data_IF_730688476144
#
_entry.id   IF_730688476144
#
_cell.length_a   1.000
_cell.length_b   1.000
_cell.length_c   1.000
_cell.angle_alpha   90.00
_cell.angle_beta   90.00
_cell.angle_gamma   90.00
#
_symmetry.space_group_name_H-M   'P 1'
#
loop_
_entity.id
_entity.type
_entity.pdbx_description
1 polymer ?
#
# COMPACT_ATOMS: atom_id res chain seq x y z
N UNK A 1 5.36 -23.66 -25.19
CA UNK A 1 4.93 -22.31 -24.44
C UNK A 1 3.25 -23.24 -23.63
N UNK A 2 2.94 -24.05 -23.08
CA UNK A 2 1.48 -24.45 -22.29
C UNK A 2 0.94 -23.28 -22.07
N UNK A 3 -0.24 -24.08 -23.44
CA UNK A 3 -1.60 -22.84 -23.01
C UNK A 3 -2.49 -23.10 -21.92
N UNK A 4 -2.21 -22.50 -20.64
CA UNK A 4 -2.65 -22.86 -19.34
C UNK A 4 -4.30 -22.05 -19.34
N UNK A 5 -5.11 -22.98 -19.81
CA UNK A 5 -6.35 -22.39 -19.59
C UNK A 5 -7.11 -21.92 -18.55
N UNK A 6 -7.93 -20.85 -19.09
CA UNK A 6 -7.65 -19.67 -17.96
C UNK A 6 -8.93 -19.86 -17.13
N UNK A 7 -9.13 -19.48 -16.51
CA UNK A 7 -10.15 -20.27 -15.11
C UNK A 7 -11.75 -19.59 -15.27
N UNK A 8 -12.77 -20.05 -14.92
CA UNK A 8 -13.91 -19.25 -15.17
C UNK A 8 -14.08 -17.90 -14.39
N UNK A 9 -13.24 -17.53 -12.87
CA UNK A 9 -13.46 -17.13 -12.37
C UNK A 9 -12.24 -15.63 -13.22
N UNK A 10 -11.70 -15.91 -13.97
CA UNK A 10 -10.81 -14.67 -14.41
C UNK A 10 -11.73 -13.96 -15.32
N UNK A 11 -12.37 -15.31 -16.26
CA UNK A 11 -13.04 -14.93 -17.53
C UNK A 11 -13.89 -14.22 -17.17
N UNK A 12 -14.82 -14.24 -15.55
CA UNK A 12 -16.12 -13.70 -15.28
C UNK A 12 -15.27 -12.13 -14.62
N UNK A 13 -14.23 -11.68 -13.95
CA UNK A 13 -13.67 -10.84 -13.52
C UNK A 13 -13.90 -9.81 -15.12
N UNK A 14 -12.98 -10.37 -16.08
CA UNK A 14 -12.90 -9.90 -17.39
C UNK A 14 -13.86 -8.95 -18.01
N UNK A 15 -15.14 -9.74 -18.01
CA UNK A 15 -16.37 -9.44 -18.21
C UNK A 15 -17.06 -8.45 -18.02
N UNK A 16 -16.66 -8.14 -16.47
CA UNK A 16 -17.31 -7.24 -15.43
C UNK A 16 -16.70 -6.25 -15.59
N UNK A 17 -15.31 -6.03 -16.18
CA UNK A 17 -14.22 -4.83 -16.42
C UNK A 17 -13.13 -4.85 -16.15
N UNK A 18 -12.90 -5.69 -15.11
CA UNK A 18 -11.71 -5.48 -14.60
C UNK A 18 -10.55 -5.73 -15.04
N UNK A 19 -9.22 -5.05 -15.01
CA UNK A 19 -8.31 -5.21 -16.38
C UNK A 19 -7.26 -5.76 -15.30
N UNK A 20 -7.11 -6.99 -15.11
CA UNK A 20 -6.14 -8.03 -14.17
C UNK A 20 -5.50 -8.74 -15.57
N UNK A 21 -4.16 -8.91 -14.86
CA UNK A 21 -2.73 -9.39 -16.24
C UNK A 21 -3.40 -11.00 -16.07
N UNK A 22 -3.39 -11.75 -17.13
CA UNK A 22 -3.24 -13.06 -17.25
C UNK A 22 -2.26 -13.85 -16.69
N UNK A 23 -0.87 -13.47 -16.40
CA UNK A 23 -0.16 -14.02 -15.79
C UNK A 23 -0.12 -13.91 -14.24
N UNK A 24 -0.60 -13.12 -13.96
CA UNK A 24 -0.86 -13.07 -11.95
C UNK A 24 -2.12 -13.84 -11.70
N UNK A 25 -3.19 -13.66 -12.57
CA UNK A 25 -5.01 -13.69 -12.40
C UNK A 25 -5.04 -15.13 -13.17
N UNK A 26 -4.79 -15.03 -14.34
CA UNK A 26 -5.37 -16.26 -15.09
C UNK A 26 -5.89 -17.89 -14.87
N UNK A 27 -5.50 -18.11 -13.11
CA UNK A 27 -5.38 -18.92 -12.75
C UNK A 27 -6.19 -18.61 -11.14
N UNK A 28 -6.38 -17.58 -11.19
CA UNK A 28 -7.66 -17.28 -9.76
C UNK A 28 -9.03 -17.91 -9.56
N UNK A 29 -8.69 -18.36 -8.29
CA UNK A 29 -9.82 -19.07 -7.57
C UNK A 29 -10.60 -17.97 -7.06
N UNK A 30 -12.16 -18.27 -6.74
CA UNK A 30 -13.16 -17.41 -6.96
C UNK A 30 -13.15 -17.32 -5.31
N UNK A 31 -12.51 -18.24 -4.54
CA UNK A 31 -12.67 -17.98 -2.85
C UNK A 31 -11.10 -17.14 -2.51
N UNK A 32 -10.38 -17.09 -3.39
CA UNK A 32 -9.12 -16.02 -3.56
C UNK A 32 -9.50 -14.38 -3.71
N UNK A 33 -10.31 -14.67 -4.70
CA UNK A 33 -10.73 -13.40 -4.77
C UNK A 33 -11.87 -12.56 -3.86
N UNK A 34 -12.69 -13.41 -3.11
CA UNK A 34 -13.47 -12.80 -2.20
C UNK A 34 -12.45 -12.64 -0.89
N UNK A 35 -11.49 -13.51 -1.17
CA UNK A 35 -11.24 -13.11 0.08
C UNK A 35 -10.01 -11.84 0.52
N UNK A 36 -9.67 -11.86 -0.70
CA UNK A 36 -8.16 -10.39 -0.85
C UNK A 36 -9.83 -9.19 -0.93
N UNK A 37 -11.12 -9.44 -1.60
CA UNK A 37 -12.32 -8.21 -1.41
C UNK A 37 -12.24 -8.09 0.02
N UNK A 38 -12.92 -8.48 0.92
CA UNK A 38 -12.85 -8.74 2.23
C UNK A 38 -11.29 -8.39 3.05
N UNK A 39 -10.66 -8.64 2.47
CA UNK A 39 -9.17 -8.03 3.23
C UNK A 39 -8.75 -6.80 2.71
N UNK A 40 -9.28 -6.13 1.62
CA UNK A 40 -9.41 -5.11 1.01
C UNK A 40 -10.20 -4.35 1.73
N UNK A 41 -11.26 -4.19 2.21
CA UNK A 41 -12.42 -3.78 2.60
C UNK A 41 -12.38 -3.34 3.70
N UNK A 42 -11.92 -4.56 4.73
CA UNK A 42 -10.72 -4.54 6.37
C UNK A 42 -10.15 -3.59 6.42
N UNK A 43 -8.99 -3.49 5.41
CA UNK A 43 -8.11 -2.62 5.58
C UNK A 43 -8.28 -1.11 4.91
N UNK A 44 -9.32 -0.76 4.35
CA UNK A 44 -9.65 0.35 3.76
C UNK A 44 -10.92 1.13 5.02
N UNK A 45 -11.29 0.27 5.55
CA UNK A 45 -12.22 0.50 7.62
C UNK A 45 -10.66 1.21 8.18
N UNK A 46 -9.92 0.29 8.53
CA UNK A 46 -8.86 0.32 9.44
C UNK A 46 -8.00 1.43 9.17
N UNK A 47 -8.13 2.24 7.64
CA UNK A 47 -7.58 3.24 7.31
C UNK A 47 -7.83 4.71 7.62
N UNK A 48 -9.24 4.61 7.33
CA UNK A 48 -10.58 5.70 7.28
C UNK A 48 -10.49 5.77 9.05
N UNK A 49 -10.53 4.52 9.63
CA UNK A 49 -10.45 4.81 11.17
C UNK A 49 -9.21 5.80 12.09
N UNK A 50 -8.30 5.64 11.28
CA UNK A 50 -7.07 7.13 11.84
C UNK A 50 -7.60 8.04 11.75
N UNK A 51 -8.48 8.72 10.64
CA UNK A 51 -8.78 10.02 10.61
C UNK A 51 -10.49 10.34 11.15
N UNK A 52 -10.90 9.15 12.35
CA UNK A 52 -11.97 9.59 12.63
C UNK A 52 -11.62 10.78 13.52
N UNK A 53 -12.46 12.00 14.12
CA UNK A 53 -12.28 13.14 14.89
C UNK A 53 -12.02 12.62 16.06
N UNK A 54 -13.50 11.44 16.61
CA UNK A 54 -13.60 10.91 17.86
C UNK A 54 -12.24 10.38 18.24
N UNK A 55 -11.49 9.73 18.06
CA UNK A 55 -10.01 8.86 18.08
C UNK A 55 -8.80 10.15 18.60
N UNK A 56 -8.80 11.07 17.78
CA UNK A 56 -7.91 11.81 17.75
C UNK A 56 -7.25 12.36 18.96
N UNK A 57 -8.11 12.78 20.47
CA UNK A 57 -7.44 12.69 21.93
C UNK A 57 -6.61 11.45 21.83
N UNK A 58 -6.30 9.80 21.15
CA UNK A 58 -5.88 8.82 21.37
C UNK A 58 -4.82 8.50 20.78
N UNK A 59 -4.12 9.45 19.79
CA UNK A 59 -4.04 9.10 18.75
C UNK A 59 -2.72 8.61 18.21
N UNK A 60 -1.77 9.77 17.92
CA UNK A 60 -0.93 9.50 17.16
C UNK A 60 0.45 8.65 17.39
N UNK A 61 0.52 8.57 18.35
CA UNK A 61 1.47 7.53 18.79
C UNK A 61 1.05 5.96 19.31
N UNK A 62 0.03 5.68 19.49
CA UNK A 62 -0.87 4.78 20.28
C UNK A 62 -1.58 4.11 19.22
N UNK A 63 -2.69 4.86 18.30
CA UNK A 63 -4.12 4.21 17.97
C UNK A 63 -3.43 4.19 16.34
N UNK A 64 -2.46 5.42 15.44
CA UNK A 64 -2.47 5.01 14.56
C UNK A 64 -1.30 3.94 13.89
N UNK A 65 -0.61 3.99 14.80
CA UNK A 65 0.70 2.73 14.63
C UNK A 65 0.01 1.33 14.99
N UNK A 66 -1.13 1.28 15.84
CA UNK A 66 -1.60 -0.52 16.10
C UNK A 66 -2.54 -0.33 14.75
N UNK A 67 -2.90 0.35 14.08
CA UNK A 67 -3.92 0.46 12.99
C UNK A 67 -3.15 0.45 12.04
N UNK A 68 -1.86 0.61 11.81
CA UNK A 68 -0.70 0.45 10.58
C UNK A 68 -0.42 -1.09 10.68
N UNK A 69 -0.26 -1.32 11.88
CA UNK A 69 -0.08 -2.72 11.98
C UNK A 69 -0.88 -3.81 11.84
N UNK A 70 -1.88 -3.46 12.17
CA UNK A 70 -3.10 -4.22 12.02
C UNK A 70 -3.57 -4.49 10.20
N UNK A 71 -3.02 -3.55 9.71
CA UNK A 71 -3.27 -3.09 7.74
C UNK A 71 -1.95 -4.44 7.53
N UNK A 72 -0.86 -4.31 8.25
CA UNK A 72 0.18 -5.30 7.50
C UNK A 72 1.59 -5.15 7.93
N UNK A 73 1.92 -3.63 7.94
CA UNK A 73 2.88 -2.89 8.56
C UNK A 73 3.32 -3.65 9.66
N UNK A 74 5.36 -3.44 9.15
CA UNK A 74 6.21 -3.22 10.43
C UNK A 74 6.43 -2.28 10.83
N UNK A 75 5.64 -2.40 12.08
CA UNK A 75 5.98 -0.86 12.81
C UNK A 75 6.09 -0.93 14.34
N UNK A 76 7.39 -0.30 14.35
CA UNK A 76 8.23 -0.15 15.40
C UNK A 76 7.46 0.16 16.88
N UNK A 77 8.45 0.81 18.24
CA UNK A 77 7.98 1.68 19.04
C UNK A 77 8.10 3.09 19.25
N UNK A 78 7.25 3.79 20.06
CA UNK A 78 7.48 5.03 19.79
C UNK A 78 7.27 6.01 18.41
N UNK A 79 6.65 5.36 17.76
CA UNK A 79 6.27 5.55 16.16
C UNK A 79 5.54 6.94 16.17
N UNK A 80 5.41 7.99 15.69
CA UNK A 80 4.33 9.27 15.65
C UNK A 80 3.84 8.96 14.20
N UNK A 81 2.27 9.00 14.06
CA UNK A 81 2.05 9.13 13.10
C UNK A 81 0.96 10.23 12.83
N UNK A 82 1.16 11.11 12.27
CA UNK A 82 -0.04 12.18 11.82
C UNK A 82 -1.67 11.62 11.37
N UNK A 83 -2.24 12.61 11.20
CA UNK A 83 -3.54 12.66 10.36
C UNK A 83 -3.37 12.51 9.16
N UNK A 84 -4.35 12.47 8.59
CA UNK A 84 -4.86 11.56 7.14
C UNK A 84 -3.42 10.95 6.21
N UNK A 85 -2.53 10.03 6.73
CA UNK A 85 -1.47 9.35 6.46
C UNK A 85 -2.40 8.16 5.61
N UNK A 86 -1.71 8.20 4.07
CA UNK A 86 -2.26 6.92 3.76
C UNK A 86 -1.25 6.01 3.23
N UNK A 87 -1.59 4.80 3.41
CA UNK A 87 -0.46 3.45 2.50
C UNK A 87 -0.81 3.13 1.67
N UNK A 88 -0.19 2.25 0.97
CA UNK A 88 -0.64 1.03 -0.18
C UNK A 88 -1.08 0.08 0.40
N UNK A 89 -2.16 0.18 0.60
CA UNK A 89 -3.44 -0.99 1.01
C UNK A 89 -2.79 -2.14 0.50
N UNK A 90 -2.71 -2.68 -0.65
CA UNK A 90 -2.41 -3.77 -1.82
C UNK A 90 -0.97 -4.20 -1.06
N UNK A 91 -0.08 -3.73 -0.74
CA UNK A 91 1.48 -3.78 -0.30
C UNK A 91 1.63 -3.27 0.88
N UNK A 92 1.00 -3.35 2.43
CA UNK A 92 1.03 -2.86 3.36
C UNK A 92 1.98 -3.89 4.09
N UNK A 93 2.51 -4.58 4.03
CA UNK A 93 3.52 -6.01 4.56
C UNK A 93 4.62 -5.41 3.69
N UNK A 94 5.05 -4.63 2.92
CA UNK A 94 5.92 -3.92 2.32
C UNK A 94 6.65 -3.13 3.30
N UNK A 95 5.87 -2.44 3.90
CA UNK A 95 5.92 -1.01 4.51
C UNK A 95 6.95 -1.56 5.97
N UNK A 96 7.79 -0.83 5.98
CA UNK A 96 8.74 -0.66 7.44
C UNK A 96 9.16 0.44 8.04
N UNK A 97 8.47 0.31 9.44
CA UNK A 97 8.46 2.09 9.91
C UNK A 97 9.24 1.31 11.56
N UNK A 98 10.60 1.93 11.68
CA UNK A 98 11.51 2.01 12.62
C UNK A 98 11.14 2.83 13.61
N UNK A 99 11.64 2.27 14.97
CA UNK A 99 11.06 2.84 16.64
C UNK A 99 12.18 4.20 15.99
N UNK A 100 10.68 5.08 17.25
CA UNK A 100 11.08 6.53 17.22
C UNK A 100 10.73 7.26 16.08
N UNK A 101 10.50 6.82 14.38
CA UNK A 101 10.40 7.38 13.20
C UNK A 101 9.07 7.96 13.39
N UNK A 102 9.15 8.94 12.72
CA UNK A 102 7.97 10.59 12.95
C UNK A 102 7.47 11.08 11.16
N UNK A 103 5.90 10.17 11.29
CA UNK A 103 5.18 10.63 9.76
C UNK A 103 4.07 11.47 9.93
N UNK A 104 4.37 12.58 9.73
CA UNK A 104 3.95 13.87 9.79
C UNK A 104 2.45 13.83 8.82
N UNK A 105 1.63 14.62 8.66
CA UNK A 105 0.15 14.82 8.31
C UNK A 105 0.40 14.70 6.82
N UNK A 106 -0.58 14.24 6.15
CA UNK A 106 -1.09 13.89 4.35
C UNK A 106 0.10 13.05 4.08
N UNK A 107 0.92 12.67 4.69
CA UNK A 107 2.06 11.76 4.09
C UNK A 107 1.27 10.56 3.26
N UNK A 108 1.87 9.84 2.06
CA UNK A 108 1.52 8.47 1.15
C UNK A 108 2.88 8.04 1.05
N UNK A 109 2.31 6.80 1.35
CA UNK A 109 3.74 5.87 1.37
C UNK A 109 3.19 4.78 0.35
N UNK A 110 3.59 4.99 -0.85
CA UNK A 110 3.35 4.04 -2.10
C UNK A 110 4.14 2.80 -2.21
N UNK A 111 4.08 1.47 -2.41
CA UNK A 111 4.89 0.69 -2.45
C UNK A 111 4.85 0.20 -4.10
N UNK A 112 4.09 0.51 -5.07
CA UNK A 112 3.61 0.55 -6.18
C UNK A 112 3.48 1.78 -7.36
N UNK A 113 3.94 1.72 -8.49
CA UNK A 113 3.74 2.42 -9.45
C UNK A 113 4.25 1.82 -10.87
N UNK A 114 3.07 2.66 -11.87
CA UNK A 114 2.86 2.03 -13.33
C UNK A 114 4.62 2.04 -13.72
N UNK A 115 5.16 1.27 -14.49
CA UNK A 115 6.65 1.36 -15.15
C UNK A 115 6.26 2.70 -16.39
N UNK A 116 7.10 3.61 -16.30
CA UNK A 116 7.19 4.44 -17.05
C UNK A 116 8.13 4.67 -18.14
N UNK A 117 8.99 3.26 -17.78
CA UNK A 117 10.44 3.63 -18.29
C UNK A 117 10.51 3.54 -19.94
N UNK A 118 9.94 2.92 -20.54
CA UNK A 118 9.45 2.90 -21.80
C UNK A 118 8.05 3.36 -22.42
N UNK A 119 7.51 4.08 -21.64
CA UNK A 119 6.13 4.68 -22.37
C UNK A 119 6.34 5.81 -23.40
N UNK A 120 6.45 5.70 -24.49
CA UNK A 120 5.88 6.79 -25.67
C UNK A 120 4.50 7.13 -25.69
N UNK A 121 4.22 8.26 -26.40
CA UNK A 121 2.81 9.23 -26.60
C UNK A 121 2.01 8.32 -27.39
N UNK A 122 0.96 7.69 -26.72
CA UNK A 122 -0.26 6.82 -27.39
C UNK A 122 -0.16 5.77 -27.06
N UNK A 123 1.19 5.32 -26.22
CA UNK A 123 0.70 3.96 -25.50
C UNK A 123 -0.44 3.89 -24.52
N UNK A 124 -1.19 2.56 -24.39
CA UNK A 124 -2.37 2.33 -23.48
C UNK A 124 -1.28 2.10 -22.12
N UNK A 125 -1.89 2.99 -21.37
CA UNK A 125 -1.06 3.37 -20.09
C UNK A 125 -1.93 2.17 -19.33
N UNK A 126 -2.93 1.54 -19.48
CA UNK A 126 -3.49 0.17 -18.46
C UNK A 126 -2.31 -0.79 -18.86
N UNK A 127 -1.77 -1.21 -19.62
CA UNK A 127 -1.00 -2.26 -20.24
C UNK A 127 0.60 -2.26 -20.08
N UNK A 128 0.82 -1.11 -19.29
CA UNK A 128 2.07 -0.68 -18.65
C UNK A 128 2.20 -1.64 -17.10
N UNK A 129 3.39 -2.67 -17.13
CA UNK A 129 3.72 -3.51 -15.62
C UNK A 129 3.87 -2.36 -14.29
N UNK A 130 3.90 -3.00 -13.47
CA UNK A 130 3.70 -2.06 -12.16
C UNK A 130 5.43 -2.40 -11.69
N UNK A 131 6.15 -1.52 -10.78
CA UNK A 131 7.36 -1.28 -10.19
C UNK A 131 6.54 -1.41 -8.98
N UNK A 132 6.82 -2.68 -8.18
CA UNK A 132 6.60 -3.21 -6.70
C UNK A 132 7.62 -3.19 -6.01
N UNK A 133 8.10 -2.23 -4.84
CA UNK A 133 9.36 -2.27 -3.76
C UNK A 133 9.35 -1.99 -2.34
N UNK A 134 9.60 -2.30 -1.65
CA UNK A 134 9.19 -1.93 -0.37
C UNK A 134 9.77 -0.65 0.00
N UNK A 135 9.14 -0.22 0.91
CA UNK A 135 9.72 1.31 2.00
C UNK A 135 9.64 0.58 2.71
N UNK A 136 10.77 1.53 3.48
CA UNK A 136 11.66 1.25 4.91
C UNK A 136 11.81 2.70 5.53
N UNK A 137 11.76 3.29 6.93
CA UNK A 137 11.65 4.39 7.41
C UNK A 137 12.72 3.86 8.31
N UNK A 138 13.99 4.34 8.35
CA UNK A 138 14.81 3.56 9.52
C UNK A 138 14.61 4.88 10.69
N UNK A 139 15.13 4.29 12.21
CA UNK A 139 15.01 4.55 13.08
C UNK A 139 15.32 6.32 13.38
N UNK A 140 14.44 6.91 13.85
CA UNK A 140 14.59 8.15 14.55
C UNK A 140 14.14 9.01 13.05
N UNK A 141 13.77 8.31 11.63
CA UNK A 141 13.58 9.04 10.67
C UNK A 141 12.40 10.12 10.88
N UNK A 142 12.51 11.20 9.77
CA UNK A 142 11.29 12.01 10.14
C UNK A 142 10.54 12.67 8.49
N UNK A 143 9.23 12.18 8.26
CA UNK A 143 8.86 12.34 7.27
C UNK A 143 7.91 13.58 7.18
N UNK A 144 8.14 14.42 6.41
CA UNK A 144 7.01 16.07 6.25
C UNK A 144 6.08 16.26 6.03
N UNK A 145 5.32 17.08 6.24
CA UNK A 145 4.41 16.70 5.80
C UNK A 145 3.96 16.81 4.45
N UNK A 146 2.60 16.22 3.39
CA UNK A 146 2.03 16.10 1.92
C UNK A 146 3.32 15.27 1.67
N UNK A 147 3.88 14.76 2.07
CA UNK A 147 5.31 14.02 1.58
C UNK A 147 4.79 12.83 0.41
N UNK A 148 5.54 12.64 -0.50
CA UNK A 148 5.43 11.17 -1.43
C UNK A 148 6.72 10.36 -1.29
N UNK A 149 6.38 9.39 -0.76
CA UNK A 149 7.57 8.22 -0.38
C UNK A 149 6.88 7.21 -1.71
N UNK A 150 7.85 6.92 -2.53
CA UNK A 150 8.27 6.18 -3.74
C UNK A 150 8.36 4.92 -3.72
N UNK A 151 7.64 3.82 -4.09
CA UNK A 151 8.63 2.48 -4.24
C UNK A 151 9.96 2.54 -4.45
N UNK A 152 10.47 1.93 -3.44
CA UNK A 152 12.15 1.45 -2.99
C UNK A 152 12.22 2.30 -2.35
N UNK A 153 12.04 3.64 -1.51
CA UNK A 153 12.86 4.46 -1.08
C UNK A 153 13.12 3.79 0.21
N UNK A 154 14.59 4.38 0.89
CA UNK A 154 14.88 3.52 2.48
C UNK A 154 15.31 5.70 3.02
N UNK A 155 14.84 5.70 3.80
CA UNK A 155 15.08 6.96 4.37
C UNK A 155 15.80 6.26 5.80
N UNK A 156 16.80 7.04 5.60
CA UNK A 156 18.05 6.86 6.71
C UNK A 156 17.80 7.30 7.80
N UNK A 157 18.52 6.53 9.02
CA UNK A 157 18.50 6.79 10.43
C UNK A 157 18.80 8.63 10.91
N UNK A 158 17.68 8.53 11.26
CA UNK A 158 17.88 10.27 12.08
C UNK A 158 17.64 11.32 10.50
N UNK A 159 17.21 10.54 9.30
CA UNK A 159 17.08 11.33 8.44
C UNK A 159 15.88 12.36 8.06
N UNK A 160 15.61 13.73 7.62
CA UNK A 160 14.79 14.61 7.54
C UNK A 160 14.52 14.90 6.34
N UNK A 161 13.21 14.75 5.38
CA UNK A 161 13.03 14.77 4.04
C UNK A 161 11.55 15.51 4.33
#
# INVERSE_FOLDING_TARGET
MSDKKLSATYKLLRKLGFNYSEEEYGQVSLWRVVKQFFGNIRRKNLQNMMDWAILEPFNPRKLRPALLRKMGCKVGKNVFVGDNVRIDLSHADMITIEDHAHIASGVRLLCHQRNMSNYCVGDDYAKLGYIIKPIHLCKGSLVGMESFVMPGVTIGEGAIV
#
